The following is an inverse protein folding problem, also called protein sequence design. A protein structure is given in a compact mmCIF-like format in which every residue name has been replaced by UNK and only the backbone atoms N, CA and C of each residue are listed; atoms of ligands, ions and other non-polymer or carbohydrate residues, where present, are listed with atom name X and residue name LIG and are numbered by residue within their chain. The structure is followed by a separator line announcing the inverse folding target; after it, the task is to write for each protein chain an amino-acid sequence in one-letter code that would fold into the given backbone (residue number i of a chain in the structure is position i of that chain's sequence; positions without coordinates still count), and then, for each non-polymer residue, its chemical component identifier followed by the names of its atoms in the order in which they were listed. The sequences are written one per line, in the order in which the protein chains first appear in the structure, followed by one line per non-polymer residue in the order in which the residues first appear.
data_IF_322845097772
#
_entry.id   IF_322845097772
#
_cell.length_a   1.000
_cell.length_b   1.000
_cell.length_c   1.000
_cell.angle_alpha   90.00
_cell.angle_beta   90.00
_cell.angle_gamma   90.00
#
_symmetry.space_group_name_H-M   'P 1'
#
loop_
_entity.id
_entity.type
_entity.pdbx_description
1 polymer ?
#
# COMPACT_ATOMS: atom_id res chain seq x y z
N UNK A 1 -16.02 -26.93 -13.76
CA UNK A 1 -15.14 -26.99 -12.36
C UNK A 1 -15.96 -28.09 -11.01
N UNK A 2 -15.10 -27.90 -10.56
CA UNK A 2 -15.33 -28.60 -8.99
C UNK A 2 -16.18 -27.36 -8.07
N UNK A 3 -17.09 -27.56 -7.49
CA UNK A 3 -17.62 -26.79 -6.50
C UNK A 3 -16.61 -26.10 -5.18
N UNK A 4 -16.91 -25.01 -5.58
CA UNK A 4 -16.38 -23.71 -4.67
C UNK A 4 -14.60 -23.17 -5.35
N UNK A 5 -14.50 -23.62 -6.47
CA UNK A 5 -13.68 -22.99 -7.60
C UNK A 5 -12.13 -22.89 -6.96
N UNK A 6 -11.71 -21.21 -7.30
CA UNK A 6 -11.19 -20.44 -6.57
C UNK A 6 -11.22 -20.37 -4.67
N UNK A 7 -11.69 -20.67 -4.23
CA UNK A 7 -12.05 -20.50 -2.29
C UNK A 7 -12.37 -22.13 -1.92
N UNK A 8 -11.89 -23.07 -3.15
CA UNK A 8 -11.66 -24.92 -2.80
C UNK A 8 -10.62 -24.86 -1.55
N UNK A 9 -10.02 -25.06 -0.30
CA UNK A 9 -9.06 -25.40 0.26
C UNK A 9 -8.35 -27.03 -0.24
N UNK A 10 -6.73 -26.95 -0.36
CA UNK A 10 -6.15 -27.46 -0.44
C UNK A 10 -5.63 -28.61 0.37
N UNK A 11 -6.01 -29.64 0.46
CA UNK A 11 -5.45 -31.10 1.53
C UNK A 11 -4.55 -32.08 0.74
N UNK A 12 -3.18 -31.56 1.76
CA UNK A 12 -2.03 -32.56 1.11
C UNK A 12 -2.11 -33.61 2.77
N UNK A 13 -1.62 -34.94 1.97
CA UNK A 13 -1.28 -35.81 3.32
C UNK A 13 0.16 -36.06 3.23
N UNK A 14 0.98 -36.15 4.10
CA UNK A 14 2.50 -36.26 4.20
C UNK A 14 2.53 -37.24 5.73
N UNK A 15 3.47 -38.28 5.32
CA UNK A 15 4.34 -39.16 6.90
C UNK A 15 2.41 -38.99 8.15
N UNK A 16 1.18 -38.87 7.51
CA UNK A 16 0.14 -39.06 8.40
C UNK A 16 -0.12 -37.67 8.89
N UNK A 17 0.31 -36.88 8.48
CA UNK A 17 -0.53 -35.65 8.96
C UNK A 17 -1.15 -35.11 7.58
N UNK A 18 -2.34 -34.32 8.12
CA UNK A 18 -2.77 -33.32 7.25
C UNK A 18 -2.54 -31.71 7.00
N UNK A 19 -2.06 -31.60 5.61
CA UNK A 19 -1.34 -29.96 5.79
C UNK A 19 -2.52 -28.88 4.96
N UNK A 20 -2.89 -27.93 5.34
CA UNK A 20 -4.30 -27.63 4.74
C UNK A 20 -2.73 -26.51 3.71
N UNK A 21 -3.34 -26.06 2.97
CA UNK A 21 -2.94 -24.92 1.83
C UNK A 21 -4.21 -24.20 1.26
N UNK A 22 -3.99 -22.79 1.41
CA UNK A 22 -5.03 -21.79 0.69
C UNK A 22 -4.99 -22.15 -0.67
N UNK A 23 -5.82 -21.90 -0.98
CA UNK A 23 -6.25 -21.90 -2.53
C UNK A 23 -6.75 -20.64 -2.78
N UNK A 24 -7.04 -19.97 -4.31
CA UNK A 24 -7.02 -18.63 -4.66
C UNK A 24 -8.23 -17.57 -4.00
N UNK A 25 -8.46 -17.88 -3.24
CA UNK A 25 -9.00 -17.17 -2.08
C UNK A 25 -8.54 -16.78 -0.53
N UNK A 26 -7.71 -15.74 0.02
CA UNK A 26 -7.08 -15.93 0.82
C UNK A 26 -7.70 -15.21 1.82
N UNK A 27 -8.33 -13.84 1.41
CA UNK A 27 -8.46 -12.96 2.39
C UNK A 27 -10.21 -12.45 2.29
N UNK A 28 -10.85 -11.72 3.24
CA UNK A 28 -11.89 -11.21 3.21
C UNK A 28 -11.11 -9.61 3.76
N UNK A 29 -11.14 -8.72 2.73
CA UNK A 29 -10.97 -7.32 2.91
C UNK A 29 -11.81 -6.80 3.58
N UNK A 30 -11.58 -5.69 4.23
CA UNK A 30 -12.40 -4.82 5.16
C UNK A 30 -13.88 -5.07 5.43
N UNK A 31 -14.02 -6.62 6.07
CA UNK A 31 -15.72 -7.05 6.23
C UNK A 31 -16.14 -5.93 6.37
N UNK A 32 -16.02 -5.20 7.93
CA UNK A 32 -16.79 -4.20 8.12
C UNK A 32 -17.35 -3.24 7.37
N UNK A 33 -16.65 -2.66 5.80
CA UNK A 33 -17.33 -2.25 4.61
C UNK A 33 -18.15 -2.42 3.81
N UNK A 34 -18.45 -4.30 3.85
CA UNK A 34 -19.40 -4.97 2.79
C UNK A 34 -20.90 -4.10 3.28
N UNK A 35 -21.57 -4.22 2.06
CA UNK A 35 -22.81 -4.26 2.18
C UNK A 35 -23.69 -4.85 2.48
N UNK A 36 -24.82 -4.45 3.07
CA UNK A 36 -25.76 -5.46 3.85
C UNK A 36 -25.65 -6.69 3.34
N UNK A 37 -26.16 -6.60 2.13
CA UNK A 37 -26.10 -7.94 1.89
C UNK A 37 -25.24 -8.75 1.82
N UNK A 38 -24.22 -8.43 1.18
CA UNK A 38 -22.87 -9.52 1.43
C UNK A 38 -22.49 -9.39 3.20
N UNK A 39 -22.43 -8.74 3.87
CA UNK A 39 -22.38 -9.04 5.45
C UNK A 39 -23.41 -9.33 5.94
N UNK A 40 -24.30 -9.81 5.41
CA UNK A 40 -25.65 -10.62 5.98
C UNK A 40 -25.27 -12.29 5.96
N UNK A 41 -24.67 -12.17 4.25
CA UNK A 41 -24.38 -13.72 3.62
C UNK A 41 -23.20 -14.08 4.80
N UNK A 42 -22.16 -13.50 5.11
CA UNK A 42 -21.13 -13.74 6.22
C UNK A 42 -21.54 -14.36 7.32
N UNK A 43 -22.44 -13.47 7.46
CA UNK A 43 -23.30 -13.85 9.52
C UNK A 43 -23.69 -15.29 9.11
N UNK A 44 -25.28 -15.96 7.60
CA UNK A 44 -25.68 -16.70 7.70
C UNK A 44 -24.69 -17.95 7.53
N UNK A 45 -23.69 -18.08 6.68
CA UNK A 45 -22.77 -18.87 6.78
C UNK A 45 -21.64 -19.23 7.80
N UNK A 46 -21.71 -18.76 9.17
CA UNK A 46 -21.66 -18.72 10.21
C UNK A 46 -19.81 -17.89 10.46
N UNK A 47 -19.31 -16.89 10.01
CA UNK A 47 -18.50 -16.62 9.68
C UNK A 47 -18.62 -15.12 10.98
N UNK A 48 -18.22 -14.78 11.93
CA UNK A 48 -18.39 -13.80 12.62
C UNK A 48 -16.75 -12.97 13.16
N UNK A 49 -17.01 -11.67 12.54
CA UNK A 49 -15.98 -10.90 12.35
C UNK A 49 -15.42 -10.42 13.36
N UNK A 50 -16.09 -10.35 14.67
CA UNK A 50 -15.41 -9.83 16.09
C UNK A 50 -14.88 -10.86 16.88
N UNK A 51 -15.05 -12.12 16.52
CA UNK A 51 -14.43 -13.18 16.90
C UNK A 51 -13.37 -13.56 15.91
N UNK A 52 -13.10 -13.37 14.66
CA UNK A 52 -12.13 -13.05 14.14
C UNK A 52 -10.70 -12.16 14.30
N UNK A 53 -11.32 -10.94 14.44
CA UNK A 53 -10.76 -9.73 15.54
C UNK A 53 -10.02 -10.16 16.90
N UNK A 54 -11.01 -11.12 17.56
CA UNK A 54 -10.19 -11.29 19.25
C UNK A 54 -9.37 -12.58 19.02
N UNK A 55 -9.55 -13.50 18.21
CA UNK A 55 -8.43 -14.78 17.88
C UNK A 55 -7.36 -14.47 16.65
N UNK A 56 -7.80 -12.68 15.84
CA UNK A 56 -6.00 -12.12 16.03
C UNK A 56 -5.26 -11.39 17.04
N UNK A 57 -6.24 -10.83 17.61
CA UNK A 57 -5.82 -10.41 19.27
C UNK A 57 -5.07 -11.28 19.79
N UNK A 58 -5.46 -12.53 20.06
CA UNK A 58 -4.77 -13.15 20.73
C UNK A 58 -4.00 -14.54 20.32
N UNK A 59 -3.67 -14.27 19.01
CA UNK A 59 -2.68 -14.92 17.93
C UNK A 59 -1.52 -15.03 18.46
N UNK A 60 -0.54 -15.21 18.94
CA UNK A 60 0.87 -15.28 19.49
C UNK A 60 1.39 -14.85 18.01
N UNK A 61 2.57 -13.45 17.97
CA UNK A 61 2.89 -12.37 17.30
C UNK A 61 3.75 -13.40 16.26
N UNK A 62 4.35 -14.34 16.46
CA UNK A 62 4.98 -15.38 15.75
C UNK A 62 4.50 -15.86 14.55
N UNK A 63 3.10 -15.99 14.94
CA UNK A 63 1.97 -17.05 13.70
C UNK A 63 1.27 -15.73 13.47
N UNK A 64 1.20 -14.51 13.52
CA UNK A 64 0.46 -13.14 12.38
C UNK A 64 1.40 -13.30 11.23
N UNK A 65 0.68 -13.32 10.37
CA UNK A 65 0.99 -13.01 8.95
C UNK A 65 1.25 -11.77 9.17
N UNK A 66 2.56 -10.96 9.13
CA UNK A 66 2.77 -9.24 9.05
C UNK A 66 3.33 -8.80 10.50
N UNK A 67 3.36 -9.79 11.71
CA UNK A 67 3.43 -9.32 12.53
C UNK A 67 4.92 -8.54 12.97
N UNK A 68 5.92 -9.42 13.06
CA UNK A 68 7.16 -8.74 13.05
C UNK A 68 7.81 -9.15 11.25
N UNK A 69 7.35 -9.81 10.81
CA UNK A 69 7.32 -9.46 9.24
C UNK A 69 6.92 -8.10 8.52
N UNK A 70 5.80 -7.48 8.85
CA UNK A 70 5.52 -5.98 8.74
C UNK A 70 6.70 -4.91 8.91
N UNK A 71 7.30 -4.96 10.12
CA UNK A 71 8.72 -4.21 10.35
C UNK A 71 9.65 -4.29 9.39
N UNK A 72 10.23 -5.85 8.85
CA UNK A 72 11.32 -5.86 8.35
C UNK A 72 11.19 -6.17 6.53
N UNK A 73 10.36 -5.41 6.06
CA UNK A 73 9.85 -5.47 4.44
C UNK A 73 10.36 -4.44 3.75
N UNK A 74 11.20 -5.44 2.87
CA UNK A 74 12.66 -5.14 2.00
C UNK A 74 12.04 -4.43 1.27
N UNK A 75 12.21 -3.52 0.46
CA UNK A 75 12.22 -2.94 -0.98
C UNK A 75 13.32 -3.24 -1.69
N UNK A 76 12.96 -4.40 -2.86
CA UNK A 76 13.97 -4.98 -3.96
C UNK A 76 13.96 -3.98 -5.12
N UNK A 77 14.76 -3.01 -5.51
CA UNK A 77 15.16 -2.56 -7.10
C UNK A 77 15.94 -3.09 -7.38
N UNK A 78 15.76 -2.76 -8.87
CA UNK A 78 17.06 -2.97 -9.78
C UNK A 78 18.50 -2.26 -9.88
N UNK A 79 19.36 -2.63 -9.78
CA UNK A 79 20.77 -2.38 -9.35
C UNK A 79 21.86 -3.13 -10.63
N UNK A 80 21.66 -2.31 -11.66
CA UNK A 80 22.29 -2.45 -12.74
C UNK A 80 21.80 -3.90 -13.42
N UNK A 81 22.81 -5.09 -13.42
CA UNK A 81 22.39 -6.68 -14.00
C UNK A 81 21.67 -7.43 -12.07
N UNK A 82 21.99 -6.68 -11.55
CA UNK A 82 21.39 -7.32 -10.00
C UNK A 82 19.94 -6.62 -8.81
N UNK A 83 19.70 -6.84 -8.44
CA UNK A 83 19.02 -6.74 -7.50
C UNK A 83 19.30 -6.07 -6.12
N UNK A 84 19.09 -5.12 -5.78
CA UNK A 84 19.40 -4.63 -4.54
C UNK A 84 17.91 -4.43 -3.76
N UNK A 85 17.96 -5.38 -2.09
CA UNK A 85 16.87 -4.80 -1.12
C UNK A 85 17.63 -3.97 -0.16
N UNK A 86 16.53 -2.52 0.16
CA UNK A 86 17.04 -2.13 1.48
C UNK A 86 15.55 -2.47 2.19
N UNK A 87 16.13 -2.96 3.45
CA UNK A 87 15.49 -3.33 4.31
C UNK A 87 14.95 -2.06 5.09
N UNK A 88 13.64 -2.62 5.63
CA UNK A 88 13.01 -1.57 6.61
C UNK A 88 11.23 -1.69 6.24
N UNK A 89 10.77 -0.81 7.25
CA UNK A 89 9.30 -0.62 7.48
C UNK A 89 8.59 0.48 5.91
N UNK A 90 8.88 0.12 4.87
CA UNK A 90 8.33 1.01 3.96
C UNK A 90 7.39 1.99 4.04
N UNK A 91 6.16 0.89 4.53
CA UNK A 91 5.21 1.62 4.61
C UNK A 91 5.07 3.19 5.49
N UNK A 92 5.65 2.81 6.74
CA UNK A 92 5.85 3.69 7.21
C UNK A 92 6.82 4.71 6.61
N UNK A 93 7.51 4.82 6.14
CA UNK A 93 8.24 5.10 5.21
C UNK A 93 8.18 5.99 4.30
N UNK A 94 7.03 5.76 3.81
CA UNK A 94 6.28 6.36 2.65
C UNK A 94 5.49 7.49 3.35
N UNK A 95 5.17 7.45 4.73
CA UNK A 95 4.40 7.92 5.28
C UNK A 95 5.31 9.47 6.17
N UNK A 96 6.86 9.13 6.11
CA UNK A 96 8.09 10.39 6.33
C UNK A 96 7.64 9.94 8.23
N UNK A 97 7.50 8.54 8.27
CA UNK A 97 7.40 8.12 9.72
C UNK A 97 9.18 6.61 9.65
N UNK A 98 9.79 6.78 10.97
CA UNK A 98 10.72 6.04 10.77
C UNK A 98 11.96 6.63 10.48
N UNK A 99 12.91 5.85 9.85
CA UNK A 99 14.27 6.16 9.59
C UNK A 99 14.38 6.20 8.22
N UNK A 100 13.11 6.53 7.41
CA UNK A 100 12.93 6.64 5.92
C UNK A 100 14.37 7.71 5.30
N UNK A 101 14.42 8.52 5.88
CA UNK A 101 16.20 9.27 5.46
C UNK A 101 17.33 8.11 5.20
N UNK A 102 17.75 7.64 6.09
CA UNK A 102 19.02 6.51 5.81
C UNK A 102 18.29 5.24 5.20
N UNK A 103 17.23 4.99 5.16
CA UNK A 103 16.78 3.77 4.12
C UNK A 103 16.83 4.70 2.32
N UNK A 104 16.08 5.39 2.13
CA UNK A 104 16.06 6.51 1.08
C UNK A 104 17.27 6.59 0.40
N UNK A 105 18.45 6.93 1.16
CA UNK A 105 19.95 7.03 0.89
C UNK A 105 20.72 5.93 0.27
N UNK A 106 20.01 4.45 1.04
CA UNK A 106 20.55 3.52 0.48
C UNK A 106 20.07 2.58 -0.76
N UNK A 107 19.16 3.39 -1.32
CA UNK A 107 18.78 3.47 -2.75
C UNK A 107 19.48 3.33 -4.44
N UNK A 108 19.78 2.83 -4.94
CA UNK A 108 20.39 2.88 -6.14
C UNK A 108 20.42 4.30 -6.97
N UNK A 109 20.36 5.36 -6.48
CA UNK A 109 19.50 6.38 -7.67
C UNK A 109 20.56 7.42 -7.34
N UNK A 110 20.40 8.82 -7.84
CA UNK A 110 21.25 9.73 -7.46
C UNK A 110 21.12 10.33 -6.54
N UNK A 111 21.96 11.07 -5.81
CA UNK A 111 21.67 12.27 -4.41
C UNK A 111 20.50 12.98 -4.83
N UNK A 112 20.22 13.69 -6.04
CA UNK A 112 19.29 14.60 -6.39
C UNK A 112 18.14 13.83 -6.23
N UNK A 113 17.89 12.86 -7.07
CA UNK A 113 16.87 11.66 -6.61
C UNK A 113 16.09 10.88 -4.98
N UNK A 114 17.55 11.11 -4.31
CA UNK A 114 17.08 10.87 -3.10
C UNK A 114 16.83 11.99 -2.16
N UNK A 115 17.09 13.18 -2.33
CA UNK A 115 17.16 14.63 -1.81
C UNK A 115 15.45 15.04 -2.06
N UNK A 116 15.36 14.47 -3.43
CA UNK A 116 13.58 14.73 -3.44
C UNK A 116 12.61 13.70 -3.27
N UNK A 117 13.02 12.34 -2.86
CA UNK A 117 11.81 11.29 -2.25
C UNK A 117 12.28 11.74 -1.15
N UNK A 118 13.41 12.27 0.01
CA UNK A 118 13.15 12.73 1.24
C UNK A 118 12.18 13.23 1.68
N UNK A 119 12.26 14.45 0.89
CA UNK A 119 11.30 15.67 0.89
C UNK A 119 10.21 15.31 0.82
N UNK A 120 9.70 14.90 -0.48
CA UNK A 120 8.65 13.79 -0.95
C UNK A 120 7.75 13.15 0.34
N UNK A 121 8.45 12.09 1.20
CA UNK A 121 8.24 11.36 2.22
C UNK A 121 7.90 12.39 3.43
N UNK A 122 8.75 13.13 4.22
CA UNK A 122 9.18 14.40 4.71
C UNK A 122 7.54 15.00 4.70
N UNK A 123 7.24 15.28 3.39
CA UNK A 123 5.92 16.16 3.46
C UNK A 123 6.14 17.78 3.87
N UNK A 124 7.47 18.19 3.76
CA UNK A 124 8.04 19.73 3.78
C UNK A 124 7.43 20.72 2.96
N UNK A 125 6.78 19.92 1.66
CA UNK A 125 6.96 20.87 0.17
C UNK A 125 5.22 20.45 -0.22
N UNK A 126 4.82 21.39 -0.35
CA UNK A 126 3.38 21.49 -1.25
C UNK A 126 3.85 21.75 -3.09
N UNK A 127 4.43 20.34 -3.17
CA UNK A 127 4.09 20.56 -4.61
C UNK A 127 3.58 21.62 -5.37
N UNK A 128 2.26 21.56 -5.35
CA UNK A 128 1.20 22.12 -6.34
C UNK A 128 0.74 24.06 -5.65
N UNK A 129 1.59 24.46 -4.61
CA UNK A 129 1.29 25.71 -3.97
C UNK A 129 1.51 26.63 -4.99
N UNK A 130 1.57 26.88 -6.11
CA UNK A 130 1.36 27.41 -7.19
C UNK A 130 -0.59 27.64 -7.72
N UNK A 131 -1.33 26.55 -7.45
CA UNK A 131 -2.55 26.58 -7.78
C UNK A 131 -3.42 26.43 -6.65
N UNK A 132 -4.65 27.15 -6.60
CA UNK A 132 -5.46 27.89 -6.43
C UNK A 132 -6.29 26.31 -5.71
N UNK A 133 -7.14 26.23 -4.99
CA UNK A 133 -8.03 25.13 -4.21
C UNK A 133 -8.47 24.19 -5.43
N UNK A 134 -9.54 25.00 -6.15
CA UNK A 134 -9.94 24.62 -7.50
C UNK A 134 -9.37 23.63 -8.23
N UNK A 135 -7.95 24.63 -8.85
CA UNK A 135 -6.79 23.97 -9.60
C UNK A 135 -6.80 22.61 -8.93
N UNK A 136 -5.93 22.71 -7.89
CA UNK A 136 -5.60 21.63 -7.02
C UNK A 136 -6.70 20.41 -6.64
N UNK A 137 -7.71 20.67 -6.81
CA UNK A 137 -8.72 19.75 -7.05
C UNK A 137 -9.07 18.67 -8.09
N UNK A 138 -9.26 20.09 -9.28
CA UNK A 138 -8.92 19.20 -10.45
C UNK A 138 -7.71 18.54 -11.07
N UNK A 139 -7.03 18.57 -10.81
CA UNK A 139 -5.36 18.73 -10.92
C UNK A 139 -5.43 16.96 -10.45
N UNK A 140 -5.20 16.87 -9.48
CA UNK A 140 -5.58 15.67 -8.29
C UNK A 140 -6.25 14.25 -8.47
N UNK A 141 -7.55 14.53 -9.45
CA UNK A 141 -8.89 13.79 -10.03
C UNK A 141 -8.44 13.55 -11.18
N UNK A 142 -7.51 14.12 -12.43
CA UNK A 142 -7.35 14.53 -13.60
C UNK A 142 -5.91 13.89 -14.03
N UNK A 143 -5.36 14.01 -13.51
CA UNK A 143 -3.59 14.10 -13.49
C UNK A 143 -3.27 12.46 -12.55
N UNK A 144 -2.52 11.92 -13.73
CA UNK A 144 -2.20 10.37 -13.06
C UNK A 144 -1.47 10.68 -12.01
N UNK A 145 -1.04 9.50 -10.75
CA UNK A 145 -0.15 9.72 -10.11
C UNK A 145 1.53 9.79 -10.26
N UNK A 146 2.22 8.91 -11.24
CA UNK A 146 3.10 9.51 -11.63
C UNK A 146 3.48 10.32 -13.02
N UNK A 147 2.63 10.62 -13.42
CA UNK A 147 3.08 11.94 -14.21
C UNK A 147 3.01 13.54 -13.00
N UNK A 148 2.11 13.28 -12.06
CA UNK A 148 2.59 14.06 -10.93
C UNK A 148 3.88 13.93 -10.61
N UNK A 149 4.23 12.62 -9.86
CA UNK A 149 5.82 12.38 -9.19
C UNK A 149 6.60 12.99 -10.70
N UNK A 150 6.54 12.91 -12.05
CA UNK A 150 7.43 13.29 -12.64
C UNK A 150 7.47 14.66 -12.46
N UNK A 151 6.12 15.23 -13.30
CA UNK A 151 6.58 16.94 -13.45
C UNK A 151 6.44 17.44 -12.26
N UNK A 152 5.71 17.10 -11.39
CA UNK A 152 5.96 17.86 -9.99
C UNK A 152 6.64 17.67 -8.41
N UNK A 153 6.78 16.61 -8.10
CA UNK A 153 8.03 16.41 -7.76
C UNK A 153 8.87 16.36 -8.38
N UNK A 154 9.77 16.18 -9.50
CA UNK A 154 10.61 16.03 -10.55
C UNK A 154 11.55 14.69 -10.12
N UNK A 155 10.89 13.73 -10.35
CA UNK A 155 11.59 12.23 -10.06
C UNK A 155 11.40 11.46 -11.50
N UNK A 156 13.13 11.12 -11.79
CA UNK A 156 12.96 10.40 -13.37
C UNK A 156 12.21 9.15 -13.19
N UNK A 157 12.26 8.93 -14.70
CA UNK A 157 11.23 7.63 -15.25
C UNK A 157 12.13 6.42 -14.54
N UNK A 158 13.33 6.15 -14.16
CA UNK A 158 14.32 5.39 -13.34
C UNK A 158 13.48 5.18 -11.77
N UNK A 159 13.12 6.41 -11.18
CA UNK A 159 13.03 6.78 -9.93
C UNK A 159 11.36 6.19 -9.42
N UNK A 160 10.91 6.58 -10.19
CA UNK A 160 9.38 6.37 -10.54
C UNK A 160 8.73 4.82 -9.93
N UNK A 161 9.59 3.91 -10.48
CA UNK A 161 8.84 2.58 -10.11
C UNK A 161 9.10 2.04 -8.89
N UNK A 162 10.14 2.52 -8.14
CA UNK A 162 9.86 2.64 -6.65
C UNK A 162 9.03 3.10 -5.92
N UNK A 163 7.86 3.79 -6.05
CA UNK A 163 6.83 3.76 -5.66
C UNK A 163 5.89 3.55 -6.21
N UNK A 164 6.02 2.78 -7.51
CA UNK A 164 4.85 2.10 -8.48
C UNK A 164 4.96 0.81 -8.17
N UNK A 165 5.60 0.23 -7.12
CA UNK A 165 5.77 -1.21 -6.76
C UNK A 165 4.56 -1.36 -5.35
N UNK A 166 4.22 -0.46 -5.19
CA UNK A 166 3.24 -0.34 -3.99
C UNK A 166 1.89 -0.37 -3.90
N UNK A 167 1.55 0.37 -5.21
CA UNK A 167 0.15 0.42 -6.18
C UNK A 167 0.28 -0.70 -7.03
N UNK A 168 1.15 -1.26 -7.28
CA UNK A 168 1.03 -2.31 -7.78
C UNK A 168 0.30 -3.83 -7.21
N UNK A 169 0.96 -3.98 -6.13
CA UNK A 169 0.83 -4.99 -4.80
C UNK A 169 -0.90 -4.67 -4.40
N UNK A 170 -0.88 -3.33 -4.42
CA UNK A 170 -2.51 -2.89 -3.63
C UNK A 170 -4.01 -2.64 -4.43
N UNK A 171 -3.70 -2.61 -5.75
CA UNK A 171 -4.44 -1.97 -6.44
C UNK A 171 -4.36 -2.91 -8.43
N UNK A 172 -3.51 -3.34 -8.58
CA UNK A 172 -2.66 -4.38 -9.51
C UNK A 172 -2.38 -3.09 -10.74
N UNK A 173 -3.23 -2.32 -11.29
CA UNK A 173 -2.99 -0.88 -12.35
C UNK A 173 -1.84 0.01 -11.72
N UNK A 174 -0.51 0.13 -12.50
CA UNK A 174 0.54 1.58 -12.09
C UNK A 174 -0.17 2.72 -11.78
N UNK A 175 0.41 3.49 -11.31
CA UNK A 175 -0.16 4.42 -11.04
C UNK A 175 0.36 5.77 -12.06
N UNK A 176 0.73 5.37 -13.78
CA UNK A 176 -0.05 6.05 -14.57
C UNK A 176 -1.80 5.35 -15.13
N UNK A 177 -2.24 4.92 -14.25
CA UNK A 177 -3.70 4.72 -14.77
C UNK A 177 -4.75 5.28 -13.56
N UNK A 178 -3.60 5.12 -12.08
CA UNK A 178 -4.33 5.94 -11.41
C UNK A 178 -4.30 7.64 -10.97
N UNK A 179 -5.33 8.32 -10.50
CA UNK A 179 -5.26 10.02 -10.61
C UNK A 179 -4.10 10.04 -9.01
N UNK A 180 -3.94 11.03 -9.17
CA UNK A 180 -2.93 11.21 -7.74
C UNK A 180 -4.25 10.88 -6.56
N UNK A 181 -5.06 11.20 -6.73
CA UNK A 181 -6.18 11.44 -5.54
C UNK A 181 -6.17 9.56 -5.00
N UNK A 182 -6.81 8.68 -6.53
CA UNK A 182 -7.08 7.48 -6.07
C UNK A 182 -5.69 6.89 -5.35
N UNK A 183 -4.62 7.27 -5.23
CA UNK A 183 -2.93 6.67 -5.13
C UNK A 183 -3.08 7.00 -4.03
N UNK A 184 -3.56 8.27 -3.49
CA UNK A 184 -3.17 8.61 -2.05
C UNK A 184 -4.19 8.13 -1.38
N UNK A 185 -5.18 7.57 -1.34
CA UNK A 185 -6.37 7.14 -0.85
C UNK A 185 -6.04 5.59 -0.45
N UNK A 186 -5.12 4.99 -1.77
CA UNK A 186 -4.95 3.78 -1.79
C UNK A 186 -3.76 3.63 -0.92
N UNK A 187 -2.69 4.72 -0.10
CA UNK A 187 -2.03 4.62 0.39
C UNK A 187 -0.53 4.56 0.23
N UNK A 188 -0.45 5.22 -0.80
CA UNK A 188 0.38 6.07 -1.79
C UNK A 188 0.81 7.47 -1.24
N UNK A 189 2.59 7.95 -0.95
CA UNK A 189 2.62 9.15 -0.66
C UNK A 189 2.53 9.94 -0.94
N UNK A 190 2.14 11.47 -0.73
CA UNK A 190 2.17 12.46 -1.01
C UNK A 190 1.17 13.18 -0.05
N UNK A 191 -0.08 12.77 0.79
CA UNK A 191 -0.59 13.44 1.64
C UNK A 191 -0.10 14.46 2.38
N UNK A 192 1.14 14.39 3.09
CA UNK A 192 1.86 14.93 4.10
C UNK A 192 2.58 16.65 3.83
N UNK A 193 2.78 15.79 2.31
CA UNK A 193 3.29 17.32 1.41
C UNK A 193 2.18 18.00 0.47
N UNK A 194 0.89 17.36 0.77
CA UNK A 194 -0.30 18.41 0.09
C UNK A 194 -0.76 18.33 1.32
N UNK A 195 -0.93 18.87 2.52
CA UNK A 195 -1.18 19.68 3.64
C UNK A 195 -2.52 19.28 3.61
N UNK A 196 -3.54 20.63 3.08
CA UNK A 196 -4.78 20.70 2.95
C UNK A 196 -5.63 19.30 2.45
N UNK A 197 -5.30 18.43 1.50
CA UNK A 197 -5.62 17.14 1.31
C UNK A 197 -5.57 15.92 2.01
N UNK A 198 -4.26 16.13 3.07
CA UNK A 198 -4.42 15.57 4.14
C UNK A 198 -5.76 15.29 4.91
N UNK A 199 -5.97 16.92 5.62
CA UNK A 199 -7.24 16.93 6.20
C UNK A 199 -8.52 16.58 5.55
N UNK A 200 -8.83 17.00 4.24
CA UNK A 200 -9.45 16.63 3.42
C UNK A 200 -9.91 14.84 3.38
N UNK A 201 -8.55 14.01 3.34
CA UNK A 201 -8.93 12.64 3.64
C UNK A 201 -9.22 11.87 4.88
N UNK A 202 -8.48 13.14 6.00
CA UNK A 202 -9.00 12.20 7.24
C UNK A 202 -10.57 12.74 7.55
N UNK A 203 -10.82 13.62 6.61
CA UNK A 203 -12.69 13.84 7.22
C UNK A 203 -13.38 12.84 6.24
N UNK A 204 -12.70 12.33 4.92
CA UNK A 204 -13.89 11.22 4.56
C UNK A 204 -13.60 10.04 5.15
N UNK A 205 -12.28 9.32 5.35
CA UNK A 205 -11.92 8.54 6.28
C UNK A 205 -12.91 8.25 7.33
N UNK A 206 -13.25 8.94 8.10
CA UNK A 206 -14.00 9.36 9.37
C UNK A 206 -15.58 9.31 9.46
N UNK A 207 -16.31 9.61 8.03
CA UNK A 207 -17.62 9.42 7.45
C UNK A 207 -17.86 8.09 7.32
#
# INVERSE_FOLDING_TARGET
DDFGGHAKRNEFHYKGRMVLSLAGAQNLDNPSNYSEAAGSLLRDIGIDEGAIEQMGANTPEDYLLGGKLNADLGLTVPNGEHHLTVGGHWVKFFHGRGDYRNAVKKLPISQEQQDKLIAFFGGDVDFLDDMSLREKWDYVNTTSYNQFLFDKVGLTKKTIPILDAHLLILNGPSGWSHSVLEAILAGSPGLRAMGWLANFVDSVAAM
#
